data_IF_615154643622
#
_entry.id   IF_615154643622
#
_cell.length_a   1.000
_cell.length_b   1.000
_cell.length_c   1.000
_cell.angle_alpha   90.00
_cell.angle_beta   90.00
_cell.angle_gamma   90.00
#
_symmetry.space_group_name_H-M   'P 1'
#
loop_
_entity.id
_entity.type
_entity.pdbx_description
1 polymer ?
#
# COMPACT_ATOMS: atom_id res chain seq x y z
N UNK A 1 4.66 -4.06 18.09
CA UNK A 1 4.77 -3.49 17.35
C UNK A 1 3.36 -3.05 16.53
N UNK A 2 3.58 -1.51 16.66
CA UNK A 2 2.00 -1.22 16.13
C UNK A 2 1.30 -1.47 15.07
N UNK A 3 0.24 -1.78 14.61
CA UNK A 3 -0.41 -2.19 12.98
C UNK A 3 -0.17 -0.63 12.23
N UNK A 4 0.02 0.38 12.54
CA UNK A 4 0.60 1.30 11.96
C UNK A 4 2.05 0.79 11.31
N UNK A 5 3.25 0.53 12.03
CA UNK A 5 3.91 0.51 12.01
C UNK A 5 4.24 -1.01 11.22
N UNK A 6 2.96 -1.74 10.94
CA UNK A 6 3.30 -3.14 10.02
C UNK A 6 2.88 -2.75 8.30
N UNK A 7 1.84 -1.78 8.46
CA UNK A 7 1.35 -1.35 7.55
C UNK A 7 2.13 -0.90 6.66
N UNK A 8 2.91 0.96 7.38
CA UNK A 8 3.92 1.30 6.52
C UNK A 8 5.23 0.43 6.10
N UNK A 9 5.57 -0.35 6.71
CA UNK A 9 6.71 -1.79 6.44
C UNK A 9 6.48 -2.43 5.04
N UNK A 10 5.01 -2.96 5.31
CA UNK A 10 4.56 -3.49 3.98
C UNK A 10 4.45 -2.92 2.94
N UNK A 11 3.64 -1.51 2.79
CA UNK A 11 3.70 -0.32 2.03
C UNK A 11 5.04 -0.31 1.38
N UNK A 12 6.30 0.44 1.88
CA UNK A 12 7.54 0.58 1.66
C UNK A 12 8.20 -0.37 1.14
N UNK A 13 8.04 -1.69 1.56
CA UNK A 13 8.47 -2.78 0.83
C UNK A 13 7.87 -2.91 -0.64
N UNK A 14 6.78 -2.57 -0.88
CA UNK A 14 5.92 -2.97 -1.73
C UNK A 14 6.79 -2.13 -3.07
N UNK A 15 6.47 -0.74 -2.50
CA UNK A 15 6.52 0.38 -3.26
C UNK A 15 7.83 0.11 -3.61
N UNK A 16 8.71 -0.39 -2.86
CA UNK A 16 10.62 0.02 -3.59
C UNK A 16 10.71 -1.26 -4.63
N UNK A 17 10.13 -2.57 -4.53
CA UNK A 17 10.24 -3.62 -5.28
C UNK A 17 9.23 -3.55 -6.62
N UNK A 18 8.48 -2.70 -6.24
CA UNK A 18 8.15 -2.04 -7.72
C UNK A 18 8.86 -0.95 -8.74
N UNK A 19 8.93 -0.08 -8.23
CA UNK A 19 10.05 1.23 -8.76
C UNK A 19 11.62 0.22 -9.03
N UNK A 20 11.91 -0.45 -8.44
CA UNK A 20 13.29 -1.33 -8.36
C UNK A 20 13.23 -2.32 -10.26
N UNK A 21 11.29 -2.45 -10.64
CA UNK A 21 11.31 -2.85 -11.84
C UNK A 21 11.51 -1.90 -13.00
N UNK A 22 11.47 -0.36 -12.78
CA UNK A 22 11.32 0.57 -13.46
C UNK A 22 12.81 1.09 -13.84
N UNK A 23 12.94 1.40 -15.32
CA UNK A 23 14.20 2.55 -15.23
C UNK A 23 14.64 3.62 -14.31
N UNK A 24 15.91 3.59 -14.39
CA UNK A 24 16.19 4.48 -13.02
C UNK A 24 15.26 5.87 -13.21
N UNK A 25 15.70 6.23 -14.40
CA UNK A 25 15.04 7.62 -14.03
C UNK A 25 13.56 7.59 -13.72
N UNK A 26 12.99 6.69 -13.72
CA UNK A 26 11.33 6.71 -13.70
C UNK A 26 11.02 6.66 -12.42
N UNK A 27 12.20 6.24 -11.09
CA UNK A 27 11.93 5.64 -9.81
C UNK A 27 11.03 6.92 -9.05
N UNK A 28 9.83 6.64 -8.55
CA UNK A 28 9.32 7.47 -7.67
C UNK A 28 8.37 7.03 -6.99
N UNK A 29 8.61 7.54 -5.29
CA UNK A 29 7.66 6.67 -4.31
C UNK A 29 7.27 8.21 -3.48
N UNK A 30 5.76 8.09 -3.36
CA UNK A 30 5.21 9.61 -2.54
C UNK A 30 4.54 8.91 -1.85
N UNK A 31 4.47 9.31 -0.51
CA UNK A 31 3.92 9.04 0.23
C UNK A 31 3.48 10.04 1.54
N UNK A 32 2.09 10.32 1.70
CA UNK A 32 1.65 10.77 2.27
C UNK A 32 0.72 10.34 3.19
N UNK A 33 0.56 11.64 4.68
CA UNK A 33 -0.26 11.10 6.05
C UNK A 33 -1.33 12.55 6.07
N UNK A 34 -2.02 11.97 6.74
CA UNK A 34 -3.25 12.68 6.78
C UNK A 34 -4.24 12.53 8.12
N UNK A 35 -4.41 13.13 8.81
CA UNK A 35 -5.35 13.08 10.05
C UNK A 35 -6.67 13.60 10.48
N UNK A 36 -7.97 12.89 10.59
CA UNK A 36 -8.55 13.81 10.70
C UNK A 36 -9.74 13.10 11.70
N UNK A 37 -9.75 13.59 12.90
CA UNK A 37 -10.74 13.46 14.53
C UNK A 37 -9.80 11.57 14.05
N UNK A 38 -11.00 10.51 14.69
CA UNK A 38 -10.48 9.52 14.48
C UNK A 38 -10.35 8.59 13.60
N UNK A 39 -9.63 9.38 12.32
CA UNK A 39 -9.34 8.66 11.59
C UNK A 39 -8.03 9.20 10.81
N UNK A 40 -6.92 8.28 10.31
CA UNK A 40 -5.61 8.21 10.05
C UNK A 40 -5.32 7.91 8.56
N UNK A 41 -5.50 8.76 7.78
CA UNK A 41 -4.97 8.11 6.28
C UNK A 41 -3.29 8.18 5.64
N UNK A 42 -3.27 7.33 4.92
CA UNK A 42 -2.11 7.04 4.55
C UNK A 42 -2.20 7.10 2.88
N UNK A 43 -1.70 7.67 2.10
CA UNK A 43 -1.64 7.43 0.94
C UNK A 43 -0.82 6.89 0.06
N UNK A 44 -0.04 6.08 -1.07
CA UNK A 44 1.28 5.73 -1.52
C UNK A 44 1.22 5.69 -2.79
N UNK A 45 2.18 6.21 -3.32
CA UNK A 45 1.99 6.08 -4.72
C UNK A 45 3.52 5.83 -5.60
N UNK A 46 3.66 4.58 -6.50
CA UNK A 46 4.80 4.45 -6.89
C UNK A 46 4.95 4.42 -8.06
N UNK A 47 5.67 4.59 -9.01
CA UNK A 47 5.96 4.10 -10.59
C UNK A 47 5.77 2.22 -10.45
N UNK A 48 4.97 1.43 -11.88
CA UNK A 48 5.81 0.62 -11.76
C UNK A 48 5.27 0.19 -13.06
N UNK A 49 5.70 -0.82 -13.39
CA UNK A 49 5.58 -0.90 -14.91
C UNK A 49 4.02 -1.34 -15.22
N UNK A 50 3.85 -0.84 -16.06
CA UNK A 50 2.39 -0.70 -17.11
C UNK A 50 1.72 -2.25 -17.64
N UNK A 51 2.74 -2.95 -17.49
CA UNK A 51 2.34 -4.52 -18.02
C UNK A 51 2.75 -5.38 -16.74
N UNK A 52 3.03 -4.93 -15.98
CA UNK A 52 3.25 -5.71 -14.32
C UNK A 52 1.74 -6.15 -13.93
N UNK A 53 0.74 -5.19 -13.80
CA UNK A 53 -0.46 -5.36 -13.00
C UNK A 53 -1.78 -5.14 -13.97
N UNK A 54 -2.47 -6.28 -14.10
CA UNK A 54 -3.99 -6.07 -14.69
C UNK A 54 -4.96 -5.91 -14.04
N UNK A 55 -6.16 -4.94 -13.99
CA UNK A 55 -6.65 -5.21 -13.30
C UNK A 55 -8.75 -5.87 -13.71
N UNK A 56 -8.95 -6.58 -12.79
CA UNK A 56 -9.64 -7.36 -13.21
C UNK A 56 -11.19 -7.12 -11.91
N UNK A 57 -12.24 -6.78 -12.24
CA UNK A 57 -12.80 -6.44 -11.29
C UNK A 57 -12.14 -5.89 -10.40
N UNK A 58 -11.99 -5.84 -8.94
CA UNK A 58 -11.68 -5.82 -7.94
C UNK A 58 -10.72 -6.26 -7.32
N UNK A 59 -9.64 -7.25 -8.43
CA UNK A 59 -8.31 -7.76 -8.13
C UNK A 59 -7.30 -7.39 -9.24
N UNK A 60 -6.34 -7.85 -8.54
CA UNK A 60 -5.32 -7.32 -8.97
C UNK A 60 -4.50 -8.63 -9.80
N UNK A 61 -4.10 -8.70 -11.06
CA UNK A 61 -3.83 -10.28 -11.42
C UNK A 61 -2.34 -9.54 -12.26
N UNK A 62 -1.25 -10.08 -11.19
CA UNK A 62 -0.11 -9.45 -12.33
C UNK A 62 0.41 -10.74 -13.47
N UNK A 63 0.59 -9.92 -14.45
CA UNK A 63 0.80 -10.86 -15.98
C UNK A 63 1.94 -11.92 -15.12
N UNK A 64 2.05 -12.52 -14.07
CA UNK A 64 2.87 -13.75 -14.51
C UNK A 64 2.00 -14.27 -13.15
N UNK A 65 1.24 -14.41 -13.30
CA UNK A 65 0.36 -15.24 -12.10
C UNK A 65 0.41 -14.76 -10.95
N UNK A 66 1.30 -14.96 -10.29
CA UNK A 66 1.05 -14.98 -9.42
C UNK A 66 0.99 -13.78 -9.10
N UNK A 67 0.36 -12.59 -9.36
CA UNK A 67 0.35 -12.27 -8.48
C UNK A 67 1.28 -11.61 -7.84
N UNK A 68 2.22 -12.31 -8.17
CA UNK A 68 2.93 -12.04 -7.00
C UNK A 68 2.80 -10.87 -6.24
N UNK A 69 2.96 -10.24 -6.74
CA UNK A 69 2.68 -9.53 -5.73
C UNK A 69 1.96 -9.43 -4.72
N UNK A 70 1.21 -10.28 -4.93
CA UNK A 70 0.34 -10.49 -4.41
C UNK A 70 0.61 -10.54 -2.81
N UNK A 71 1.96 -11.09 -1.95
CA UNK A 71 1.50 -10.98 -1.05
C UNK A 71 1.88 -9.64 -0.46
N UNK A 72 2.26 -8.84 -0.95
CA UNK A 72 2.77 -7.56 -0.24
C UNK A 72 1.36 -7.15 0.10
N UNK A 73 0.42 -7.19 -1.44
CA UNK A 73 -0.89 -6.11 -1.02
C UNK A 73 -1.80 -7.14 -0.24
N UNK A 74 -1.39 -8.36 -0.45
CA UNK A 74 -2.54 -9.41 0.76
C UNK A 74 -2.01 -9.32 1.79
N UNK A 75 -0.75 -9.09 2.41
CA UNK A 75 -0.30 -8.38 3.62
C UNK A 75 -0.99 -7.53 4.28
N UNK A 76 -1.04 -5.94 3.14
CA UNK A 76 -1.49 -5.31 4.02
C UNK A 76 -2.86 -5.19 4.00
N UNK A 77 -3.70 -5.69 3.25
CA UNK A 77 -5.05 -6.00 3.25
C UNK A 77 -5.42 -6.58 4.54
N UNK A 78 -4.55 -8.06 4.90
CA UNK A 78 -5.02 -8.24 6.42
C UNK A 78 -4.66 -7.27 7.56
N UNK A 79 -3.43 -6.85 7.34
CA UNK A 79 -2.97 -5.92 8.22
C UNK A 79 -4.31 -4.80 8.88
N UNK A 80 -4.57 -4.42 7.80
CA UNK A 80 -5.69 -3.14 7.82
C UNK A 80 -6.66 -3.67 8.14
N UNK A 81 -7.21 -4.93 7.53
CA UNK A 81 -8.43 -5.38 8.17
C UNK A 81 -8.41 -5.73 9.70
N UNK A 82 -6.87 -6.36 9.94
CA UNK A 82 -7.75 -6.63 11.16
C UNK A 82 -7.42 -4.97 12.36
N UNK A 83 -7.41 -4.21 11.72
CA UNK A 83 -6.93 -3.20 12.25
C UNK A 83 -8.24 -2.04 12.45
N UNK A 84 -9.40 -2.61 11.44
CA UNK A 84 -10.87 -2.29 11.33
C UNK A 84 -10.34 -1.17 10.56
N UNK A 85 -9.19 -1.20 9.68
CA UNK A 85 -9.41 0.14 8.72
C UNK A 85 -9.73 -0.40 7.40
N UNK A 86 -9.48 0.08 6.01
CA UNK A 86 -9.94 0.18 4.70
C UNK A 86 -9.33 0.55 3.90
N UNK A 87 -8.74 -0.68 2.66
CA UNK A 87 -7.57 0.07 1.99
C UNK A 87 -8.05 0.13 0.49
N UNK A 88 -7.60 0.67 -0.43
CA UNK A 88 -7.64 0.20 -2.03
C UNK A 88 -6.28 0.51 -2.43
N UNK A 89 -6.62 -0.50 -3.42
CA UNK A 89 -5.28 -0.24 -4.80
C UNK A 89 -5.61 -0.16 -5.81
N UNK A 90 -4.93 0.84 -6.52
CA UNK A 90 -5.26 1.79 -7.75
C UNK A 90 -4.28 1.78 -8.71
N UNK A 91 -4.25 0.70 -9.42
CA UNK A 91 -3.10 0.94 -10.65
C UNK A 91 -3.82 1.75 -11.70
N UNK A 92 -2.71 2.67 -12.23
CA UNK A 92 -3.13 3.65 -13.00
C UNK A 92 -2.10 4.02 -14.11
N UNK A 93 -2.08 3.19 -14.97
CA UNK A 93 -0.85 3.34 -16.07
C UNK A 93 0.32 2.97 -15.68
N UNK A 94 1.45 3.71 -15.42
CA UNK A 94 2.43 3.52 -14.55
C UNK A 94 2.58 3.91 -13.16
N UNK A 95 1.21 4.54 -12.65
CA UNK A 95 1.71 4.68 -11.25
C UNK A 95 0.14 3.69 -10.09
N UNK A 96 1.07 3.30 -9.21
CA UNK A 96 -0.14 2.50 -8.44
C UNK A 96 0.05 3.00 -7.49
N UNK A 97 -1.29 3.17 -6.63
CA UNK A 97 -1.42 4.28 -5.85
C UNK A 97 -2.39 3.19 -4.93
N UNK A 98 -1.97 3.49 -3.39
CA UNK A 98 -2.60 3.04 -2.30
C UNK A 98 -3.22 3.51 -1.42
N UNK A 99 -4.33 3.56 -0.85
CA UNK A 99 -5.04 4.08 -0.45
C UNK A 99 -5.06 3.95 0.81
N UNK A 100 -4.84 3.87 2.49
CA UNK A 100 -5.78 3.35 3.59
C UNK A 100 -5.87 3.82 4.42
N UNK A 101 -7.03 4.01 5.12
CA UNK A 101 -7.86 4.74 6.34
C UNK A 101 -7.12 3.05 7.65
N UNK A 102 -7.40 4.02 8.58
CA UNK A 102 -7.16 3.28 9.91
C UNK A 102 -7.95 4.76 11.21
N UNK A 103 -8.46 3.12 11.99
CA UNK A 103 -8.90 4.06 13.02
C UNK A 103 -7.97 4.66 14.09
N UNK A 104 -7.84 5.70 14.52
CA UNK A 104 -7.18 6.21 15.37
C UNK A 104 -7.45 6.12 16.53
N UNK A 105 -6.79 5.16 17.38
CA UNK A 105 -6.90 4.74 18.65
C UNK A 105 -5.84 5.11 19.82
N UNK A 106 -6.11 6.04 20.23
CA UNK A 106 -5.23 6.52 21.26
C UNK A 106 -4.27 5.67 21.77
N UNK A 107 -5.08 4.77 22.30
CA UNK A 107 -4.05 3.64 22.86
C UNK A 107 -2.95 2.70 21.61
N UNK A 108 -3.50 2.95 20.26
CA UNK A 108 -2.35 2.20 19.86
C UNK A 108 -1.04 3.42 19.68
N UNK A 109 -1.16 4.63 19.46
CA UNK A 109 -0.45 5.27 18.58
C UNK A 109 0.10 5.47 20.32
N UNK A 110 0.22 5.52 21.56
CA UNK A 110 0.57 5.58 22.81
C UNK A 110 1.68 4.71 22.72
N UNK A 111 1.56 3.01 22.36
CA UNK A 111 1.84 2.17 22.54
C UNK A 111 3.45 2.68 21.81
N UNK A 112 3.72 3.56 20.85
CA UNK A 112 4.40 3.23 20.02
C UNK A 112 5.88 4.41 20.36
N UNK A 113 5.22 4.73 21.96
CA UNK A 113 6.51 6.14 22.58
C UNK A 113 7.17 5.24 22.88
#
# INVERSE_FOLDING_TARGET
>A
ESDFCLVLDNLLDNAIEAVEKCSVEKREIRLSFARSWDMFYIVCENTMRASSVKMSGLHFISSKGGFIHGYGIQSIRRIVENAQGRCKFIPQNEVFRVEIVLPFIKETMQCSK
#
